data_IF_926984840202
#
_entry.id   IF_926984840202
#
_cell.length_a   1.000
_cell.length_b   1.000
_cell.length_c   1.000
_cell.angle_alpha   90.00
_cell.angle_beta   90.00
_cell.angle_gamma   90.00
#
_symmetry.space_group_name_H-M   'P 1'
#
loop_
_entity.id
_entity.type
_entity.pdbx_description
1 polymer ?
#
# COMPACT_ATOMS: atom_id res chain seq x y z
N UNK A 1 57.51 -27.63 43.60
CA UNK A 1 56.54 -27.87 43.82
C UNK A 1 55.51 -26.57 42.75
N UNK A 2 55.04 -26.95 41.30
CA UNK A 2 54.58 -26.45 40.60
C UNK A 2 52.79 -26.01 41.24
N UNK A 3 52.28 -25.64 40.77
CA UNK A 3 50.94 -25.37 40.53
C UNK A 3 49.98 -24.14 40.41
N UNK A 4 49.21 -23.93 39.24
CA UNK A 4 47.71 -23.68 39.10
C UNK A 4 47.86 -22.34 38.55
N UNK A 5 48.10 -21.69 37.54
CA UNK A 5 47.32 -20.75 36.92
C UNK A 5 46.58 -21.01 35.62
N UNK A 6 45.54 -21.66 35.31
CA UNK A 6 45.04 -21.76 34.29
C UNK A 6 43.59 -21.78 34.73
N UNK A 7 42.68 -20.95 34.03
CA UNK A 7 41.35 -20.94 34.07
C UNK A 7 40.43 -19.54 34.41
N UNK A 8 40.36 -18.80 33.71
CA UNK A 8 39.49 -17.37 33.79
C UNK A 8 39.99 -16.77 32.22
N UNK A 9 39.52 -17.04 31.26
CA UNK A 9 38.96 -16.65 29.72
C UNK A 9 38.46 -16.96 29.20
N UNK A 10 36.80 -17.53 29.64
CA UNK A 10 35.60 -18.71 28.32
C UNK A 10 33.97 -17.78 29.25
N UNK A 11 34.07 -16.63 29.46
CA UNK A 11 32.73 -16.00 30.13
C UNK A 11 32.71 -14.45 29.20
N UNK A 12 33.50 -13.91 28.47
CA UNK A 12 32.22 -12.69 27.99
C UNK A 12 32.44 -12.93 26.25
N UNK A 13 32.40 -13.81 25.83
CA UNK A 13 31.60 -13.96 24.57
C UNK A 13 30.25 -14.34 24.24
N UNK A 14 29.81 -15.02 25.14
CA UNK A 14 28.42 -15.17 24.88
C UNK A 14 27.24 -13.97 25.08
N UNK A 15 27.72 -12.89 26.18
CA UNK A 15 26.83 -11.50 26.20
C UNK A 15 26.57 -10.62 25.10
N UNK A 16 27.43 -10.55 23.91
CA UNK A 16 27.78 -9.49 22.51
C UNK A 16 26.69 -10.14 21.88
N UNK A 17 26.67 -11.41 21.32
CA UNK A 17 25.68 -11.70 20.76
C UNK A 17 24.31 -11.56 21.02
N UNK A 18 23.59 -11.46 22.46
CA UNK A 18 22.35 -11.64 22.61
C UNK A 18 21.98 -10.02 22.50
N UNK A 19 22.96 -8.92 22.80
CA UNK A 19 22.50 -7.87 23.03
C UNK A 19 22.06 -7.08 21.28
N UNK A 20 22.84 -7.58 20.78
CA UNK A 20 22.67 -7.31 18.92
C UNK A 20 21.20 -7.61 18.75
N UNK A 21 20.91 -9.14 18.76
CA UNK A 21 20.26 -9.62 18.66
C UNK A 21 18.86 -9.02 18.91
N UNK A 22 18.72 -9.12 19.97
CA UNK A 22 17.22 -8.05 21.06
C UNK A 22 17.52 -6.41 20.24
N UNK A 23 18.48 -6.05 19.99
CA UNK A 23 18.17 -4.52 19.89
C UNK A 23 18.21 -4.39 17.85
N UNK A 24 17.97 -5.50 17.50
CA UNK A 24 17.50 -5.21 15.66
C UNK A 24 16.21 -5.77 16.19
N UNK A 25 15.26 -6.84 16.96
CA UNK A 25 14.44 -7.13 16.47
C UNK A 25 13.72 -6.31 17.15
N UNK A 26 13.86 -5.67 17.99
CA UNK A 26 13.17 -4.03 18.80
C UNK A 26 13.07 -2.81 17.88
N UNK A 27 14.30 -3.00 17.03
CA UNK A 27 14.22 -1.89 15.79
C UNK A 27 13.41 -2.52 14.54
N UNK A 28 13.52 -3.81 14.36
CA UNK A 28 12.01 -4.36 13.71
C UNK A 28 10.72 -3.76 13.70
N UNK A 29 10.70 -4.11 15.43
CA UNK A 29 9.26 -4.12 15.50
C UNK A 29 8.90 -2.73 15.34
N UNK A 30 9.37 -1.80 16.19
CA UNK A 30 9.74 0.16 15.81
C UNK A 30 8.86 0.22 14.46
N UNK A 31 9.27 -0.53 12.96
CA UNK A 31 8.88 -0.42 11.97
C UNK A 31 6.88 -0.12 11.62
N UNK A 32 6.53 -0.90 11.80
CA UNK A 32 5.35 -1.89 12.32
C UNK A 32 4.20 -0.80 13.52
N UNK A 33 3.26 -0.29 12.93
CA UNK A 33 2.27 0.39 13.99
C UNK A 33 1.54 -1.04 14.89
N UNK A 34 2.49 -0.62 16.26
CA UNK A 34 1.58 -1.03 17.44
C UNK A 34 0.16 -1.52 17.52
N UNK A 35 -0.92 -2.46 17.81
CA UNK A 35 -2.01 -2.85 18.12
C UNK A 35 -2.52 -1.84 18.99
N UNK A 36 -3.54 -1.20 18.08
CA UNK A 36 -4.62 0.14 18.82
C UNK A 36 -3.79 1.65 18.60
N UNK A 37 -2.32 1.40 17.93
CA UNK A 37 -2.84 3.08 17.06
C UNK A 37 -3.62 3.24 16.30
N UNK A 38 -4.25 4.44 17.00
CA UNK A 38 -4.67 5.24 15.86
C UNK A 38 -4.95 5.71 14.34
N UNK A 39 -5.32 5.55 13.61
CA UNK A 39 -5.71 5.69 12.01
C UNK A 39 -7.10 6.17 12.05
N UNK A 40 -7.05 7.55 11.80
CA UNK A 40 -7.81 8.48 11.54
C UNK A 40 -8.69 7.94 10.02
N UNK A 41 -10.12 7.93 10.13
CA UNK A 41 -11.21 7.38 9.39
C UNK A 41 -11.10 6.17 9.18
N UNK A 42 -10.13 4.93 10.01
CA UNK A 42 -10.23 3.80 9.74
C UNK A 42 -11.60 2.75 9.84
N UNK A 43 -12.41 2.01 9.16
CA UNK A 43 -13.52 1.94 9.25
C UNK A 43 -13.02 0.55 10.58
N UNK A 44 -14.22 0.21 11.24
CA UNK A 44 -14.02 -0.82 12.47
C UNK A 44 -13.62 -2.27 11.81
N UNK A 45 -14.64 -2.20 10.76
CA UNK A 45 -14.54 -3.97 10.07
C UNK A 45 -12.88 -3.80 9.85
N UNK A 46 -12.39 -3.15 9.48
CA UNK A 46 -10.66 -3.11 9.01
C UNK A 46 -9.96 -2.94 9.72
N UNK A 47 -10.03 -3.28 10.98
CA UNK A 47 -8.93 -2.82 12.13
C UNK A 47 -8.33 -3.99 11.84
N UNK A 48 -9.39 -5.34 12.67
CA UNK A 48 -8.87 -6.73 12.80
C UNK A 48 -7.61 -7.22 11.57
N UNK A 49 -8.05 -6.70 10.40
CA UNK A 49 -7.65 -7.17 8.74
C UNK A 49 -6.21 -6.38 8.95
N UNK A 50 -5.97 -5.11 9.08
CA UNK A 50 -4.99 -4.41 8.70
C UNK A 50 -4.02 -4.53 10.27
N UNK A 51 -4.51 -5.13 11.06
CA UNK A 51 -2.90 -5.44 12.06
C UNK A 51 -3.11 -7.13 11.74
N UNK A 52 -3.30 -8.16 11.17
CA UNK A 52 -3.45 -9.28 10.90
C UNK A 52 -2.27 -8.65 9.43
N UNK A 53 -2.46 -8.03 8.61
CA UNK A 53 -1.25 -7.82 7.63
C UNK A 53 0.02 -7.45 8.13
N UNK A 54 0.04 -6.52 8.93
CA UNK A 54 1.02 -6.02 9.91
C UNK A 54 1.81 -7.00 10.21
N UNK A 55 1.20 -7.82 10.92
CA UNK A 55 1.95 -9.24 11.60
C UNK A 55 2.68 -10.14 10.25
N UNK A 56 1.68 -10.07 9.44
CA UNK A 56 2.27 -10.95 8.13
C UNK A 56 3.80 -10.43 7.44
N UNK A 57 3.95 -8.63 7.33
CA UNK A 57 4.65 -8.02 6.87
C UNK A 57 6.01 -8.01 7.51
N UNK A 58 5.64 -7.96 9.07
CA UNK A 58 6.80 -7.88 10.38
C UNK A 58 7.41 -9.50 10.02
N UNK A 59 6.43 -10.47 9.88
CA UNK A 59 7.26 -11.79 9.50
C UNK A 59 8.09 -12.36 8.17
N UNK A 60 7.70 -10.86 7.50
CA UNK A 60 8.28 -11.42 6.14
C UNK A 60 8.55 -9.99 5.48
N UNK A 61 9.50 -9.06 6.52
CA UNK A 61 10.15 -7.55 6.13
C UNK A 61 10.09 -7.30 4.03
N UNK A 62 10.37 -6.26 4.72
CA UNK A 62 10.23 -6.05 2.82
C UNK A 62 11.91 -6.54 1.98
N UNK A 63 12.78 -6.40 2.72
CA UNK A 63 14.13 -6.68 2.37
C UNK A 63 15.06 -5.70 1.18
N UNK A 64 16.57 -5.80 0.90
CA UNK A 64 17.63 -5.15 0.15
C UNK A 64 16.50 -5.26 -1.64
N UNK A 65 16.85 -4.15 -2.32
CA UNK A 65 16.53 -4.65 -3.64
C UNK A 65 14.92 -5.06 -4.49
N UNK A 66 14.39 -4.42 -3.83
CA UNK A 66 12.80 -4.80 -3.99
C UNK A 66 12.06 -3.59 -4.32
N UNK A 67 10.84 -3.73 -5.07
CA UNK A 67 9.96 -3.55 -5.64
C UNK A 67 8.30 -3.20 -4.63
N UNK A 68 8.10 -2.17 -4.18
CA UNK A 68 7.33 -2.48 -3.44
C UNK A 68 5.63 -2.59 -4.09
N UNK A 69 4.45 -3.13 -4.30
CA UNK A 69 3.44 -2.43 -4.42
C UNK A 69 2.61 -2.49 -3.35
N UNK A 70 2.05 -0.99 -2.73
CA UNK A 70 2.04 -0.40 -1.64
C UNK A 70 0.11 0.03 -2.07
N UNK A 71 -0.66 -0.75 -1.01
CA UNK A 71 -2.31 -0.05 -1.18
C UNK A 71 -3.48 -0.58 -0.66
N UNK A 72 -4.25 -1.12 -0.91
CA UNK A 72 -5.46 -1.20 -0.35
C UNK A 72 -6.04 -2.60 -0.78
N UNK A 73 -7.18 -3.20 -0.81
CA UNK A 73 -7.44 -4.77 -1.13
C UNK A 73 -7.12 -4.80 -2.69
N UNK A 74 -7.19 -4.22 -3.28
CA UNK A 74 -6.76 -4.44 -5.15
C UNK A 74 -5.12 -4.78 -5.22
N UNK A 75 -4.93 -4.22 -4.41
CA UNK A 75 -3.21 -4.22 -4.80
C UNK A 75 -2.98 -5.79 -3.48
N UNK A 76 -3.02 -6.10 -2.61
CA UNK A 76 -3.34 -7.04 -1.95
C UNK A 76 -3.90 -8.51 -2.42
N UNK A 77 -5.22 -7.83 -3.41
CA UNK A 77 -5.61 -9.46 -3.97
C UNK A 77 -4.76 -9.82 -5.65
N UNK A 78 -4.01 -8.67 -5.72
CA UNK A 78 -2.96 -8.98 -7.16
C UNK A 78 -2.41 -10.31 -6.88
N UNK A 79 -2.15 -10.73 -5.47
CA UNK A 79 -1.47 -12.00 -4.90
C UNK A 79 0.07 -12.01 -5.08
N UNK A 80 0.14 -12.78 -5.67
CA UNK A 80 2.18 -13.18 -5.69
C UNK A 80 2.24 -12.26 -7.90
N UNK A 81 2.59 -11.06 -7.22
CA UNK A 81 3.04 -10.11 -8.16
C UNK A 81 4.33 -10.75 -9.03
N UNK A 82 5.28 -11.59 -8.52
CA UNK A 82 6.25 -11.93 -8.82
C UNK A 82 6.17 -12.97 -10.17
N UNK A 83 4.76 -13.65 -10.33
CA UNK A 83 4.57 -14.70 -11.22
C UNK A 83 4.21 -13.90 -12.64
N UNK A 84 3.51 -12.57 -11.94
CA UNK A 84 2.78 -11.59 -13.26
C UNK A 84 4.02 -10.99 -13.76
N UNK A 85 5.16 -10.80 -13.19
CA UNK A 85 6.39 -9.74 -13.67
C UNK A 85 7.48 -10.59 -14.42
N UNK A 86 7.57 -12.29 -13.71
CA UNK A 86 8.83 -13.14 -13.95
C UNK A 86 9.67 -12.78 -13.08
N UNK A 87 10.01 -11.86 -11.95
CA UNK A 87 10.57 -11.51 -11.47
C UNK A 87 10.56 -12.48 -9.81
N UNK A 88 11.52 -12.29 -8.84
CA UNK A 88 11.29 -12.17 -7.81
C UNK A 88 11.65 -11.27 -6.68
N UNK A 89 11.89 -9.95 -6.88
CA UNK A 89 11.91 -8.52 -6.12
C UNK A 89 10.75 -7.55 -5.92
N UNK A 90 9.42 -8.57 -6.53
CA UNK A 90 8.36 -7.09 -5.77
C UNK A 90 7.29 -8.33 -4.46
N UNK A 91 7.44 -7.62 -3.60
CA UNK A 91 6.82 -7.48 -2.40
C UNK A 91 5.56 -6.43 -2.47
N UNK A 92 4.38 -7.35 -1.76
CA UNK A 92 2.95 -7.01 -1.63
C UNK A 92 2.67 -6.15 -0.90
N UNK A 93 2.45 -5.23 -0.82
CA UNK A 93 1.99 -4.11 0.64
C UNK A 93 0.45 -3.89 0.64
N UNK A 94 0.18 -4.21 -0.10
CA UNK A 94 -1.47 -4.48 -0.07
C UNK A 94 -2.14 -4.64 1.40
N UNK A 95 -3.21 -4.04 1.59
CA UNK A 95 -4.19 -4.28 2.99
C UNK A 95 -5.74 -3.88 2.41
N UNK A 96 -6.58 -5.21 2.83
CA UNK A 96 -7.64 -4.74 2.84
C UNK A 96 -8.31 -3.79 3.60
N UNK A 97 -9.12 -2.93 2.96
CA UNK A 97 -10.05 -1.74 3.23
C UNK A 97 -8.78 -0.85 4.32
N UNK A 98 -7.79 -0.82 3.54
CA UNK A 98 -6.71 0.22 3.85
C UNK A 98 -7.04 1.88 3.11
N UNK A 99 -6.70 2.84 4.03
CA UNK A 99 -7.14 4.19 3.55
C UNK A 99 -5.58 5.06 3.66
N UNK A 100 -5.63 6.17 3.07
CA UNK A 100 -4.62 7.23 3.02
C UNK A 100 -3.85 7.26 4.19
N UNK A 101 -4.69 7.48 5.22
CA UNK A 101 -4.03 7.59 6.59
C UNK A 101 -3.39 6.45 7.07
N UNK A 102 -4.05 5.38 6.80
CA UNK A 102 -3.32 4.26 7.58
C UNK A 102 -2.02 3.47 6.66
N UNK A 103 -2.08 4.19 5.27
CA UNK A 103 -0.67 4.38 4.85
C UNK A 103 0.75 4.63 5.34
N UNK A 104 -0.13 6.21 5.52
CA UNK A 104 0.71 7.31 6.61
C UNK A 104 1.50 6.77 7.11
N UNK A 105 0.78 6.14 8.48
CA UNK A 105 0.82 5.29 9.77
C UNK A 105 1.75 4.29 9.80
N UNK A 106 1.73 3.42 8.23
CA UNK A 106 2.86 2.26 8.25
C UNK A 106 3.83 2.65 7.56
N UNK A 107 4.27 4.29 7.16
CA UNK A 107 5.19 4.16 6.27
C UNK A 107 6.87 3.89 6.51
N UNK A 108 6.76 3.78 7.99
CA UNK A 108 7.93 3.41 8.29
C UNK A 108 9.09 2.58 7.62
N UNK A 109 8.44 1.52 7.57
CA UNK A 109 8.95 -0.27 6.61
C UNK A 109 9.43 0.62 5.32
N UNK A 110 9.11 1.10 4.42
CA UNK A 110 9.50 1.30 3.07
C UNK A 110 10.47 2.55 3.57
N UNK A 111 10.69 3.41 4.35
CA UNK A 111 11.54 4.68 4.89
C UNK A 111 12.89 3.78 5.26
N UNK A 112 12.41 2.72 6.30
CA UNK A 112 13.88 1.96 6.49
C UNK A 112 14.38 0.89 5.36
N UNK A 113 13.89 0.39 4.60
CA UNK A 113 14.31 -0.32 3.63
C UNK A 113 14.68 -0.13 2.28
N UNK A 114 14.35 1.23 2.38
CA UNK A 114 14.70 2.07 1.50
C UNK A 114 14.45 1.43 -0.23
N UNK A 115 13.50 0.71 -0.69
CA UNK A 115 12.86 -0.10 -2.02
C UNK A 115 13.15 0.44 -3.22
N UNK A 116 13.89 -0.30 -3.92
CA UNK A 116 14.06 0.32 -5.52
C UNK A 116 13.12 1.38 -6.46
N UNK A 117 11.87 0.72 -6.34
CA UNK A 117 10.72 1.63 -6.06
C UNK A 117 9.14 1.57 -5.58
N UNK A 118 8.43 1.89 -5.03
CA UNK A 118 6.65 2.27 -4.92
C UNK A 118 6.42 2.40 -5.80
N UNK A 119 5.58 1.21 -6.01
CA UNK A 119 3.73 1.99 -6.69
C UNK A 119 2.58 2.07 -5.97
N UNK A 120 2.32 2.67 -5.79
CA UNK A 120 0.79 3.36 -4.84
C UNK A 120 0.07 3.27 -5.68
N UNK A 121 -0.97 2.45 -4.60
CA UNK A 121 -2.13 2.62 -5.75
C UNK A 121 -3.66 2.56 -4.01
N UNK A 122 -4.46 3.69 -3.86
CA UNK A 122 -4.72 4.15 -2.83
C UNK A 122 -5.80 5.00 -2.99
N UNK A 123 -6.72 5.20 -1.95
CA UNK A 123 -7.94 6.55 -1.73
C UNK A 123 -9.29 6.07 -2.20
N UNK A 124 -9.20 4.62 -2.65
CA UNK A 124 -10.75 4.28 -3.00
C UNK A 124 -11.73 4.31 -1.97
N UNK A 125 -11.21 3.83 -0.60
CA UNK A 125 -11.49 3.30 0.44
C UNK A 125 -12.04 4.83 1.62
N UNK A 126 -11.14 5.70 1.35
CA UNK A 126 -11.24 7.17 1.79
C UNK A 126 -12.58 7.63 1.66
N UNK A 127 -13.16 7.41 0.29
CA UNK A 127 -14.25 8.07 -0.10
C UNK A 127 -15.45 7.19 -0.82
N UNK A 128 -15.32 6.31 -0.63
CA UNK A 128 -16.24 4.84 -0.56
C UNK A 128 -17.76 4.94 -0.07
N UNK A 129 -17.15 5.19 1.56
CA UNK A 129 -18.07 5.60 2.37
C UNK A 129 -18.20 6.91 2.98
N UNK A 130 -17.44 7.92 2.50
CA UNK A 130 -17.62 9.13 2.78
C UNK A 130 -19.02 10.19 3.39
N UNK A 131 -20.36 9.51 3.36
CA UNK A 131 -21.41 9.72 3.59
C UNK A 131 -21.75 9.09 5.07
N UNK A 132 -21.20 8.49 4.89
CA UNK A 132 -21.26 7.82 6.89
C UNK A 132 -21.49 9.53 7.92
N UNK A 133 -21.42 9.38 9.21
CA UNK A 133 -21.18 9.99 10.43
C UNK A 133 -19.63 10.37 10.80
N UNK A 134 -19.39 11.60 10.74
CA UNK A 134 -18.03 11.73 11.01
C UNK A 134 -17.03 11.81 10.31
N UNK A 135 -16.96 11.43 8.75
CA UNK A 135 -16.13 11.68 7.97
C UNK A 135 -16.78 12.56 6.43
N UNK A 136 -17.43 13.37 7.06
CA UNK A 136 -17.37 15.06 6.11
C UNK A 136 -16.55 15.49 5.66
N UNK A 137 -15.26 15.21 6.68
CA UNK A 137 -13.64 16.36 6.21
C UNK A 137 -13.16 14.94 5.15
N UNK A 138 -13.77 14.22 4.54
CA UNK A 138 -13.13 13.44 3.66
C UNK A 138 -13.07 14.07 2.43
N UNK A 139 -12.67 14.57 1.76
CA UNK A 139 -13.08 15.12 0.50
C UNK A 139 -11.99 15.08 -0.41
N UNK A 140 -12.27 15.11 -2.05
CA UNK A 140 -11.05 14.96 -2.87
C UNK A 140 -9.79 15.33 -2.46
N UNK A 141 -10.11 16.67 -2.05
CA UNK A 141 -8.74 17.45 -1.77
C UNK A 141 -7.95 16.54 -0.73
N UNK A 142 -8.81 15.95 0.15
CA UNK A 142 -7.96 15.48 1.72
C UNK A 142 -7.44 14.45 0.73
N UNK A 143 -7.92 13.42 0.61
CA UNK A 143 -7.48 12.08 -0.23
C UNK A 143 -5.78 12.52 -1.11
N UNK A 144 -6.25 13.47 -2.19
CA UNK A 144 -5.02 13.99 -3.05
C UNK A 144 -4.06 14.35 -2.22
N UNK A 145 -4.37 15.24 -0.97
CA UNK A 145 -3.11 15.85 -0.38
C UNK A 145 -2.64 14.75 0.77
N UNK A 146 -3.04 13.91 1.01
CA UNK A 146 -2.69 12.66 1.98
C UNK A 146 -1.37 11.76 1.03
N UNK A 147 -2.28 11.69 -0.49
CA UNK A 147 -0.88 11.30 -1.27
C UNK A 147 -0.33 11.72 -1.85
N UNK A 148 -0.12 12.94 -1.66
CA UNK A 148 0.96 14.35 -2.00
C UNK A 148 1.96 14.06 -0.67
N UNK A 149 1.02 13.93 0.31
CA UNK A 149 1.78 13.80 1.64
C UNK A 149 2.43 12.42 2.10
N UNK A 150 2.09 11.45 1.53
CA UNK A 150 3.19 9.52 1.56
C UNK A 150 4.16 10.22 0.57
N UNK A 151 4.09 10.47 -0.58
CA UNK A 151 4.92 11.38 -1.57
C UNK A 151 6.01 12.16 -1.09
N UNK A 152 6.07 13.00 -0.64
CA UNK A 152 6.97 14.05 0.16
C UNK A 152 7.57 13.56 1.84
N UNK A 153 6.58 12.74 2.17
CA UNK A 153 7.18 11.99 3.13
C UNK A 153 8.81 10.14 2.80
N UNK A 154 8.37 10.04 1.29
CA UNK A 154 9.19 9.03 0.63
C UNK A 154 10.18 10.05 -0.11
N UNK A 155 9.93 10.68 -0.59
CA UNK A 155 11.19 11.58 -1.25
C UNK A 155 11.73 12.36 -0.42
N UNK A 156 11.53 12.48 0.62
CA UNK A 156 12.54 12.95 1.68
C UNK A 156 13.29 11.82 2.80
N UNK A 157 12.61 11.02 2.60
CA UNK A 157 13.38 10.21 4.24
C UNK A 157 14.08 8.67 3.37
N UNK A 158 13.57 8.40 1.99
CA UNK A 158 13.98 7.43 1.29
C UNK A 158 14.30 8.23 -0.28
N UNK A 159 15.36 9.09 -0.53
CA UNK A 159 15.36 9.73 -1.81
C UNK A 159 15.91 9.26 -2.61
N UNK A 160 16.44 7.67 -2.66
CA UNK A 160 16.79 6.85 -3.65
C UNK A 160 15.36 6.05 -4.36
N UNK A 161 14.47 5.65 -3.28
CA UNK A 161 13.14 5.01 -4.16
C UNK A 161 12.77 6.15 -4.84
N UNK A 162 12.53 4.92 -6.25
CA UNK A 162 10.97 5.67 -6.73
C UNK A 162 9.83 5.51 -6.43
N UNK A 163 9.14 6.66 -6.67
CA UNK A 163 7.50 6.29 -6.28
C UNK A 163 6.80 6.83 -7.61
N UNK A 164 5.91 6.08 -8.11
CA UNK A 164 4.77 5.36 -8.91
C UNK A 164 3.66 6.08 -8.23
N UNK A 165 3.03 7.33 -8.22
CA UNK A 165 1.59 7.18 -7.54
C UNK A 165 0.70 6.41 -9.11
N UNK A 166 -0.17 5.76 -8.54
CA UNK A 166 -1.07 5.27 -9.55
C UNK A 166 -2.56 6.01 -9.90
N UNK A 167 -3.12 6.14 -10.61
CA UNK A 167 -4.05 7.14 -10.46
C UNK A 167 -5.30 5.88 -9.65
N UNK A 168 -6.66 6.04 -9.32
CA UNK A 168 -7.40 5.29 -8.31
C UNK A 168 -8.58 4.80 -9.57
N UNK A 169 -8.24 3.32 -9.71
CA UNK A 169 -9.34 2.73 -10.95
C UNK A 169 -10.59 3.43 -10.38
N UNK A 170 -11.22 3.12 -11.97
CA UNK A 170 -12.90 3.70 -11.67
C UNK A 170 -13.48 2.15 -10.88
N UNK A 171 -14.96 2.83 -11.04
CA UNK A 171 -15.77 1.97 -10.24
C UNK A 171 -16.91 1.38 -10.54
N UNK A 172 -17.80 0.31 -11.03
CA UNK A 172 -18.77 0.13 -11.30
C UNK A 172 -20.35 0.44 -10.39
N UNK A 173 -20.63 1.08 -10.29
CA UNK A 173 -22.09 1.25 -9.61
C UNK A 173 -23.08 0.16 -9.67
N UNK A 174 -23.68 -0.21 -10.95
CA UNK A 174 -24.41 -0.80 -11.61
C UNK A 174 -24.24 -2.39 -11.53
N UNK A 175 -22.63 -2.55 -11.32
CA UNK A 175 -22.29 -4.08 -11.37
C UNK A 175 -22.03 -4.71 -9.52
N UNK A 176 -21.85 -3.45 -8.82
CA UNK A 176 -21.76 -3.07 -7.84
C UNK A 176 -23.11 -3.64 -6.80
N UNK A 177 -23.94 -3.02 -7.38
CA UNK A 177 -25.68 -3.09 -6.73
C UNK A 177 -26.09 -4.20 -7.06
N UNK A 178 -25.93 -4.60 -8.40
CA UNK A 178 -26.13 -5.96 -8.58
C UNK A 178 -26.06 -7.09 -7.84
N UNK A 179 -24.11 -7.16 -7.20
CA UNK A 179 -23.47 -8.33 -6.31
C UNK A 179 -24.19 -8.26 -4.96
N UNK A 180 -24.52 -6.97 -4.47
CA UNK A 180 -24.10 -7.05 -2.81
C UNK A 180 -25.17 -6.01 -2.50
N UNK A 181 -26.10 -5.62 -3.57
CA UNK A 181 -27.82 -5.57 -3.10
C UNK A 181 -27.72 -4.15 -2.65
N UNK A 182 -26.81 -2.80 -2.89
CA UNK A 182 -26.54 -2.11 -2.53
C UNK A 182 -25.64 -1.33 -2.98
N UNK A 183 -25.40 0.02 -3.09
CA UNK A 183 -24.30 1.41 -3.27
C UNK A 183 -24.32 1.90 -2.48
N UNK A 184 -22.90 2.65 -1.92
CA UNK A 184 -23.36 3.66 -0.84
C UNK A 184 -23.97 5.19 -2.32
N UNK A 185 -24.96 5.74 -1.40
CA UNK A 185 -24.76 7.18 -1.55
C UNK A 185 -24.20 8.43 -1.77
N UNK A 186 -23.69 9.23 -2.21
CA UNK A 186 -22.66 9.93 -2.06
C UNK A 186 -23.73 11.23 -2.30
N UNK A 187 -23.58 12.28 -2.17
CA UNK A 187 -23.24 13.87 -2.15
C UNK A 187 -23.06 14.11 -3.82
N UNK A 188 -21.86 13.48 -4.21
CA UNK A 188 -20.99 13.75 -5.29
C UNK A 188 -20.98 12.29 -5.86
N UNK A 189 -21.34 11.99 -6.86
CA UNK A 189 -21.24 10.74 -7.62
C UNK A 189 -19.68 9.98 -7.05
N UNK A 190 -19.46 9.06 -6.34
CA UNK A 190 -18.48 8.32 -7.25
C UNK A 190 -17.16 8.33 -7.50
N UNK A 191 -18.09 7.74 -8.92
CA UNK A 191 -16.97 8.19 -10.12
C UNK A 191 -16.49 9.25 -10.34
N UNK A 192 -17.23 10.53 -10.37
CA UNK A 192 -17.06 12.44 -10.08
C UNK A 192 -15.77 12.35 -8.98
N UNK A 193 -15.88 11.72 -8.01
CA UNK A 193 -15.23 12.01 -6.90
C UNK A 193 -13.75 11.87 -7.40
N UNK A 194 -13.23 9.93 -7.85
CA UNK A 194 -12.33 9.41 -8.34
C UNK A 194 -11.67 10.43 -9.31
N UNK A 195 -12.60 10.97 -10.34
CA UNK A 195 -12.00 11.90 -11.33
C UNK A 195 -11.71 12.95 -10.64
N UNK A 196 -12.13 13.32 -9.78
CA UNK A 196 -11.61 15.09 -9.30
C UNK A 196 -10.49 14.64 -8.76
N UNK A 197 -10.20 13.39 -8.13
CA UNK A 197 -8.76 12.64 -7.12
C UNK A 197 -7.81 13.08 -8.39
N UNK A 198 -8.59 11.69 -9.26
CA UNK A 198 -7.07 11.42 -10.31
C UNK A 198 -6.75 13.32 -11.45
N UNK A 199 -7.32 13.68 -11.36
CA UNK A 199 -7.13 14.55 -11.90
C UNK A 199 -6.34 15.89 -11.02
N UNK A 200 -6.67 15.74 -10.07
CA UNK A 200 -5.08 16.64 -9.17
C UNK A 200 -3.98 15.64 -8.93
N UNK A 201 -4.03 14.59 -9.00
CA UNK A 201 -3.06 14.33 -8.89
C UNK A 201 -1.99 14.21 -10.30
N UNK A 202 -2.44 14.09 -11.55
CA UNK A 202 -1.96 14.37 -12.78
C UNK A 202 -1.65 16.07 -13.01
N UNK A 203 -2.22 16.79 -12.69
CA UNK A 203 -2.13 17.79 -12.79
C UNK A 203 -0.74 18.60 -12.11
N UNK A 204 -0.33 17.49 -10.80
CA UNK A 204 0.57 17.84 -9.84
C UNK A 204 2.09 17.19 -10.79
N UNK A 205 3.06 18.20 -11.02
CA UNK A 205 3.99 18.05 -11.67
C UNK A 205 5.69 17.24 -10.98
N UNK A 206 5.48 17.67 -9.25
CA UNK A 206 5.81 16.84 -8.62
C UNK A 206 6.04 15.01 -8.22
N UNK A 207 4.73 15.19 -8.58
CA UNK A 207 4.02 13.54 -8.66
C UNK A 207 4.66 12.72 -10.32
N UNK A 208 5.36 11.42 -10.08
CA UNK A 208 5.56 10.64 -11.11
C UNK A 208 3.76 9.67 -11.16
N UNK A 209 3.36 10.11 -12.10
CA UNK A 209 1.67 9.27 -11.79
C UNK A 209 1.23 8.78 -13.23
N UNK A 210 1.23 7.74 -13.49
CA UNK A 210 0.74 6.36 -13.94
C UNK A 210 -0.81 6.37 -14.31
N UNK A 211 -1.37 6.49 -15.10
CA UNK A 211 -3.03 6.29 -15.07
C UNK A 211 -3.30 5.37 -15.82
N UNK A 212 -3.71 4.45 -14.60
CA UNK A 212 -4.21 3.46 -14.39
C UNK A 212 -5.90 3.75 -15.30
N UNK A 213 -6.41 4.51 -14.54
CA UNK A 213 -7.52 4.56 -14.75
C UNK A 213 -8.15 4.99 -16.02
N UNK A 214 -7.68 5.74 -17.08
CA UNK A 214 -8.00 5.52 -18.21
C UNK A 214 -7.81 4.42 -18.89
N UNK A 215 -7.11 3.42 -18.46
CA UNK A 215 -7.11 2.07 -19.21
C UNK A 215 -8.54 1.22 -18.72
N UNK A 216 -9.04 1.32 -17.73
CA UNK A 216 -10.39 0.84 -17.03
C UNK A 216 -11.19 0.92 -17.18
N UNK A 217 -11.58 2.07 -17.72
CA UNK A 217 -13.25 2.87 -17.71
C UNK A 217 -13.54 1.88 -19.55
N UNK A 218 -14.69 2.15 -19.29
CA UNK A 218 -15.74 1.94 -20.34
C UNK A 218 -16.34 3.08 -21.15
N UNK A 219 -17.15 2.71 -21.81
CA UNK A 219 -17.78 4.20 -22.42
C UNK A 219 -18.57 4.88 -22.16
N UNK A 220 -19.25 4.62 -20.92
CA UNK A 220 -19.89 4.80 -19.56
C UNK A 220 -19.00 5.67 -18.52
N UNK A 221 -18.12 5.48 -18.60
CA UNK A 221 -16.66 6.05 -18.09
C UNK A 221 -16.85 5.15 -16.43
N UNK A 222 -17.42 4.15 -16.28
CA UNK A 222 -17.33 2.77 -15.55
C UNK A 222 -16.41 1.96 -15.94
N UNK A 223 -15.68 1.26 -14.29
CA UNK A 223 -15.26 0.19 -14.32
C UNK A 223 -15.52 -0.88 -15.57
N UNK A 224 -14.83 -1.43 -16.21
CA UNK A 224 -15.32 -2.17 -17.45
C UNK A 224 -15.64 -3.33 -16.81
N UNK A 225 -16.66 -4.03 -17.16
CA UNK A 225 -17.47 -5.34 -16.36
C UNK A 225 -16.02 -6.66 -17.20
N UNK A 226 -15.48 -6.39 -18.09
CA UNK A 226 -14.39 -7.08 -18.59
C UNK A 226 -13.42 -7.22 -17.49
N UNK A 227 -13.47 -5.86 -16.30
CA UNK A 227 -12.07 -6.20 -15.53
C UNK A 227 -12.11 -6.53 -14.52
N UNK A 228 -13.71 -5.90 -13.89
CA UNK A 228 -14.17 -6.73 -12.47
C UNK A 228 -15.28 -7.56 -12.55
N UNK A 229 -15.59 -8.36 -11.82
CA UNK A 229 -16.74 -9.27 -11.36
C UNK A 229 -18.42 -8.13 -11.03
N UNK A 230 -17.77 -7.71 -9.56
CA UNK A 230 -18.76 -6.93 -8.61
C UNK A 230 -18.01 -5.38 -8.64
N UNK A 231 -17.45 -5.10 -9.68
CA UNK A 231 -17.41 -3.34 -9.73
C UNK A 231 -16.56 -2.61 -9.50
N UNK A 232 -15.43 -3.45 -8.04
CA UNK A 232 -14.80 -2.40 -7.37
C UNK A 232 -13.24 -3.58 -7.73
N UNK A 233 -13.30 -4.53 -7.16
CA UNK A 233 -12.23 -5.48 -7.35
C UNK A 233 -11.69 -5.47 -8.52
N UNK A 234 -10.60 -6.07 -9.44
CA UNK A 234 -10.12 -6.61 -10.51
C UNK A 234 -10.29 -7.96 -10.30
N UNK A 235 -10.28 -8.74 -11.31
CA UNK A 235 -10.67 -9.65 -11.64
C UNK A 235 -9.26 -10.26 -12.36
N UNK A 236 -9.32 -11.11 -12.82
CA UNK A 236 -7.66 -11.86 -13.51
C UNK A 236 -6.91 -11.40 -14.91
N UNK A 237 -8.43 -10.52 -15.90
CA UNK A 237 -8.09 -10.10 -16.87
C UNK A 237 -7.81 -8.61 -16.25
N UNK A 238 -8.34 -8.17 -15.18
CA UNK A 238 -8.10 -6.75 -14.60
C UNK A 238 -6.40 -6.36 -14.16
N UNK A 239 -6.15 -7.97 -13.44
CA UNK A 239 -4.41 -7.83 -12.80
C UNK A 239 -3.73 -7.74 -14.44
N UNK A 240 -4.30 -8.81 -15.65
CA UNK A 240 -3.14 -8.73 -16.73
C UNK A 240 -2.92 -7.56 -17.13
N UNK A 241 -4.49 -6.66 -17.49
CA UNK A 241 -3.95 -5.48 -17.99
C UNK A 241 -3.37 -4.53 -16.86
N UNK A 242 -3.65 -4.47 -16.18
CA UNK A 242 -2.86 -3.46 -14.74
C UNK A 242 -0.85 -4.29 -15.32
N UNK A 243 -0.72 -5.49 -15.09
CA UNK A 243 0.22 -5.59 -14.69
C UNK A 243 1.39 -5.30 -16.48
N UNK A 244 0.43 -5.42 -17.70
CA UNK A 244 1.08 -5.02 -18.94
C UNK A 244 1.27 -3.82 -18.80
N UNK A 245 0.28 -2.46 -17.89
CA UNK A 245 -0.01 -1.31 -18.50
C UNK A 245 2.13 -0.66 -17.81
N UNK A 246 2.38 -1.21 -16.65
CA UNK A 246 3.39 -1.06 -15.54
C UNK A 246 4.32 -1.93 -15.96
N UNK A 247 4.57 -2.76 -17.41
CA UNK A 247 5.98 -3.77 -17.54
C UNK A 247 7.18 -3.31 -17.71
N UNK A 248 6.96 -1.94 -18.50
CA UNK A 248 8.19 -1.74 -19.31
C UNK A 248 8.87 -0.85 -17.85
N UNK A 249 8.12 0.03 -16.79
CA UNK A 249 8.49 0.05 -15.74
C UNK A 249 9.54 -0.94 -14.89
N UNK A 250 8.45 -1.75 -14.18
CA UNK A 250 9.17 -2.94 -13.99
C UNK A 250 10.42 -3.39 -14.34
N UNK A 251 10.67 -3.22 -15.65
CA UNK A 251 11.72 -4.26 -16.07
C UNK A 251 12.86 -3.07 -16.13
N UNK A 252 12.69 -1.88 -16.16
CA UNK A 252 13.88 -1.33 -16.20
C UNK A 252 14.14 -0.83 -14.96
N UNK A 253 13.85 -1.44 -13.78
CA UNK A 253 14.12 -1.91 -12.04
C UNK A 253 14.58 -3.06 -11.85
N UNK A 254 15.18 -3.91 -12.51
CA UNK A 254 15.36 -5.45 -12.30
C UNK A 254 17.10 -5.48 -12.59
#
# INVERSE_FOLDING_TARGET
>A
MRFFYLSIFLSLLASSCNTNSTKDNQRMDSLYPKKGTFVKYQEEWAIDGYYKRLSEFKASPIGENKIVFLGNSITESGGDWNKRFGTKNIVNRGIGGDITEGVIVRIQEIIHFKPLAVFLLIGINDIFNSDKPNRDKITESYVANNILKISKIISRESPSTKLFVQTILPVNPKSYFKENGFFPEHNVPLPDQINNINKILKENDQLNVIDLHSAFVDDEGFLHTKYSDEGVHLNEDGYRNWASLINDKITLLK
#
